data_IF_555357488436
#
_entry.id   IF_555357488436
#
_cell.length_a   1.000
_cell.length_b   1.000
_cell.length_c   1.000
_cell.angle_alpha   90.00
_cell.angle_beta   90.00
_cell.angle_gamma   90.00
#
_symmetry.space_group_name_H-M   'P 1'
#
loop_
_entity.id
_entity.type
_entity.pdbx_description
1 polymer ?
#
# COMPACT_ATOMS: atom_id res chain seq x y z
N UNK A 1 -1.74 -16.36 -18.52
CA UNK A 1 -1.55 -16.08 -17.67
C UNK A 1 -2.69 -14.97 -17.42
N UNK A 2 -2.91 -14.94 -16.11
CA UNK A 2 -3.71 -13.81 -15.63
C UNK A 2 -3.54 -12.64 -15.68
N UNK A 3 -3.34 -11.84 -15.31
CA UNK A 3 -3.25 -10.41 -14.41
C UNK A 3 -3.83 -10.46 -13.58
N UNK A 4 -2.56 -9.95 -12.95
CA UNK A 4 -2.56 -10.10 -11.07
C UNK A 4 -3.62 -8.30 -11.43
N UNK A 5 -4.90 -8.68 -10.71
CA UNK A 5 -5.77 -7.15 -10.34
C UNK A 5 -5.50 -6.52 -9.35
N UNK A 6 -5.69 -4.94 -9.73
CA UNK A 6 -5.27 -3.90 -8.52
C UNK A 6 -5.93 -4.29 -7.27
N UNK A 7 -6.97 -5.18 -7.30
CA UNK A 7 -7.04 -5.52 -6.00
C UNK A 7 -6.77 -6.81 -5.30
N UNK A 8 -6.12 -8.20 -6.01
CA UNK A 8 -4.98 -8.31 -5.64
C UNK A 8 -3.62 -7.95 -5.34
N UNK A 9 -3.37 -7.30 -5.93
CA UNK A 9 -2.05 -6.09 -5.40
C UNK A 9 -2.03 -5.83 -4.54
N UNK A 10 -3.58 -5.00 -3.90
CA UNK A 10 -3.76 -4.34 -3.01
C UNK A 10 -3.37 -5.10 -1.56
N UNK A 11 -4.11 -6.31 -1.78
CA UNK A 11 -4.15 -7.39 -0.91
C UNK A 11 -2.67 -8.28 -0.66
N UNK A 12 -1.99 -8.24 -1.66
CA UNK A 12 -0.51 -8.84 -1.05
C UNK A 12 0.22 -7.51 -0.59
N UNK A 13 -0.03 -6.16 -0.94
CA UNK A 13 0.82 -4.97 -0.40
C UNK A 13 0.64 -5.07 1.09
N UNK A 14 -0.97 -5.52 1.22
CA UNK A 14 -1.33 -5.13 2.97
C UNK A 14 -0.76 -6.23 3.59
N UNK A 15 -0.99 -7.12 2.92
CA UNK A 15 -0.50 -8.50 3.87
C UNK A 15 0.98 -8.63 3.88
N UNK A 16 2.30 -7.80 2.79
CA UNK A 16 3.29 -7.96 3.32
C UNK A 16 3.96 -6.34 4.65
N UNK A 17 2.59 -5.95 4.46
CA UNK A 17 3.12 -4.62 5.75
C UNK A 17 2.57 -4.69 6.99
N UNK A 18 2.09 -6.25 7.29
CA UNK A 18 1.87 -6.95 8.49
C UNK A 18 0.17 -6.67 8.87
N UNK A 19 -0.87 -6.12 7.78
CA UNK A 19 -2.09 -6.79 7.80
C UNK A 19 -2.46 -4.70 8.27
N UNK A 20 -4.26 -4.92 8.15
CA UNK A 20 -4.74 -3.96 8.15
C UNK A 20 -4.59 -3.11 9.46
N UNK A 21 -4.06 -4.26 10.30
CA UNK A 21 -3.94 -3.56 12.24
C UNK A 21 -2.40 -2.65 12.32
N UNK A 22 -2.05 -3.08 11.59
CA UNK A 22 -0.44 -2.13 11.29
C UNK A 22 -0.83 -0.97 10.34
N UNK A 23 -2.16 -0.48 9.63
CA UNK A 23 -2.29 0.40 9.12
C UNK A 23 -3.05 1.82 9.49
N UNK A 24 -2.34 2.63 10.07
CA UNK A 24 -2.96 4.04 10.54
C UNK A 24 -3.54 4.68 9.68
N UNK A 25 -2.81 4.94 8.60
CA UNK A 25 -2.88 5.75 7.32
C UNK A 25 -2.69 5.40 6.14
N UNK A 26 -3.02 6.07 5.28
CA UNK A 26 -2.24 5.85 3.92
C UNK A 26 -3.10 6.94 3.19
N UNK A 27 -1.95 7.10 2.47
CA UNK A 27 -2.66 8.18 1.67
C UNK A 27 -1.66 8.11 0.31
N UNK A 28 -1.25 8.96 -1.05
CA UNK A 28 -0.72 8.03 -2.27
C UNK A 28 -0.44 9.44 -3.18
N UNK A 29 0.55 9.82 -3.66
CA UNK A 29 0.68 10.93 -4.57
C UNK A 29 1.26 10.27 -5.99
N UNK A 30 1.62 11.14 -6.59
CA UNK A 30 1.77 10.64 -7.97
C UNK A 30 2.35 9.24 -8.49
N UNK A 31 3.38 9.05 -7.80
CA UNK A 31 3.75 7.60 -7.98
C UNK A 31 3.98 6.67 -7.04
N UNK A 32 3.65 7.13 -5.51
CA UNK A 32 4.11 6.29 -4.51
C UNK A 32 2.82 6.06 -3.62
N UNK A 33 2.61 5.13 -3.10
CA UNK A 33 1.49 4.87 -2.17
C UNK A 33 2.06 5.19 -0.91
N UNK A 34 1.96 6.35 0.14
CA UNK A 34 2.03 6.50 1.50
C UNK A 34 1.42 6.06 2.70
N UNK A 35 2.26 5.49 3.47
CA UNK A 35 1.51 4.54 4.37
C UNK A 35 2.32 5.05 5.63
N UNK A 36 1.46 5.17 6.59
CA UNK A 36 1.56 5.31 8.17
C UNK A 36 1.24 4.19 9.17
N UNK A 37 2.37 3.16 9.42
CA UNK A 37 2.42 2.09 10.08
C UNK A 37 2.70 2.18 11.49
N UNK A 38 1.88 1.26 12.56
CA UNK A 38 2.23 1.16 13.68
C UNK A 38 3.82 0.69 14.05
N UNK A 39 4.26 -0.36 13.13
CA UNK A 39 5.01 -0.87 13.61
C UNK A 39 5.89 -1.48 12.38
N UNK A 40 7.17 -0.59 11.77
CA UNK A 40 7.41 -0.73 10.20
C UNK A 40 8.35 -1.97 10.21
N UNK A 41 8.75 -2.63 11.57
CA UNK A 41 9.48 -3.66 11.51
C UNK A 41 8.46 -5.12 11.16
N UNK A 42 7.22 -4.57 10.93
CA UNK A 42 6.20 -5.82 10.63
C UNK A 42 6.40 -5.88 9.49
N UNK A 43 7.30 -5.03 8.34
CA UNK A 43 7.07 -5.26 6.66
C UNK A 43 7.58 -6.17 6.23
N UNK A 44 7.37 -7.30 5.77
CA UNK A 44 8.21 -8.32 5.08
C UNK A 44 8.49 -7.52 3.52
N UNK A 45 9.79 -7.28 3.39
CA UNK A 45 10.40 -6.24 2.58
C UNK A 45 10.38 -7.25 1.07
N UNK A 46 10.79 -9.01 1.29
CA UNK A 46 11.00 -9.78 0.48
C UNK A 46 9.58 -10.33 -0.24
N UNK A 47 8.04 -9.77 0.66
CA UNK A 47 7.24 -10.31 0.09
C UNK A 47 6.60 -8.97 -0.26
N UNK A 48 7.12 -7.77 -0.11
CA UNK A 48 6.89 -6.77 -0.54
C UNK A 48 7.11 -6.22 -2.14
N UNK A 49 8.40 -6.70 -2.11
CA UNK A 49 9.43 -6.69 -3.67
C UNK A 49 8.92 -7.33 -4.40
N UNK A 50 8.32 -9.12 -4.25
CA UNK A 50 8.15 -9.54 -5.30
C UNK A 50 6.86 -8.84 -5.95
N UNK A 51 5.97 -8.30 -5.23
CA UNK A 51 4.49 -7.86 -6.30
C UNK A 51 5.05 -7.35 -7.22
N UNK A 52 4.10 -7.22 -8.23
CA UNK A 52 4.48 -6.73 -9.63
C UNK A 52 4.31 -5.41 -9.38
N UNK A 53 3.39 -4.79 -9.09
CA UNK A 53 3.01 -3.66 -8.93
C UNK A 53 4.13 -2.97 -8.65
N UNK A 54 5.62 -3.20 -7.25
CA UNK A 54 5.96 -2.54 -6.48
C UNK A 54 7.29 -2.49 -7.25
N UNK A 55 7.53 -1.33 -7.36
CA UNK A 55 9.06 -1.26 -7.83
C UNK A 55 10.10 -0.65 -6.91
N UNK A 56 9.82 -0.02 -5.96
CA UNK A 56 10.08 -0.64 -4.67
C UNK A 56 10.25 0.41 -3.92
N UNK A 57 10.55 0.69 -2.51
CA UNK A 57 10.13 0.86 -1.33
C UNK A 57 10.87 1.49 -0.14
N UNK A 58 10.23 2.77 0.63
CA UNK A 58 12.02 2.84 1.61
C UNK A 58 11.15 3.83 2.62
N UNK A 59 11.35 4.09 3.96
CA UNK A 59 10.79 4.78 4.91
C UNK A 59 11.59 6.19 5.11
N UNK A 60 10.71 7.08 5.36
CA UNK A 60 10.98 8.23 5.71
C UNK A 60 10.26 8.70 6.93
N UNK A 61 10.92 9.43 7.58
CA UNK A 61 10.23 10.30 8.63
C UNK A 61 9.16 9.58 9.43
N UNK A 62 8.99 8.31 10.00
CA UNK A 62 7.60 7.88 9.94
C UNK A 62 6.33 7.58 9.04
N UNK A 63 6.77 7.64 7.79
CA UNK A 63 6.14 7.19 6.87
C UNK A 63 6.86 6.47 5.68
N UNK A 64 5.99 5.33 5.37
CA UNK A 64 6.63 4.27 4.42
C UNK A 64 6.01 4.42 2.98
N UNK A 65 6.62 4.82 2.30
CA UNK A 65 6.31 4.79 0.80
C UNK A 65 6.78 3.48 0.01
N UNK A 66 6.09 3.74 -0.51
CA UNK A 66 6.21 2.54 -1.97
C UNK A 66 5.76 3.01 -3.28
N UNK A 67 6.84 2.45 -3.98
CA UNK A 67 6.79 3.49 -5.52
C UNK A 67 6.10 2.12 -6.63
N UNK A 68 5.16 2.71 -7.12
CA UNK A 68 4.58 2.24 -7.54
C UNK A 68 4.46 2.12 -8.75
N UNK A 69 4.11 3.69 -9.55
CA UNK A 69 4.15 4.05 -10.71
C UNK A 69 2.63 5.01 -11.03
N UNK A 70 3.30 5.41 -12.26
CA UNK A 70 2.46 6.65 -12.68
C UNK A 70 0.63 5.65 -12.89
N UNK A 71 -0.68 6.24 -12.16
CA UNK A 71 -1.80 5.92 -12.83
C UNK A 71 -2.44 4.75 -12.13
N UNK A 72 -1.28 4.09 -12.01
CA UNK A 72 -1.20 1.87 -11.58
C UNK A 72 -1.56 2.93 -9.90
N UNK A 73 -0.51 3.68 -9.05
CA UNK A 73 -0.67 3.75 -7.52
C UNK A 73 -2.96 4.25 -7.74
N UNK A 74 -2.78 4.83 -8.47
CA UNK A 74 -4.65 5.27 -8.02
C UNK A 74 -5.40 4.14 -8.21
N UNK A 75 -5.31 3.02 -8.88
CA UNK A 75 -5.87 2.09 -8.87
C UNK A 75 -5.40 1.12 -7.91
N UNK A 76 -4.53 1.06 -7.34
CA UNK A 76 -4.29 0.33 -5.85
C UNK A 76 -4.84 1.12 -4.90
N UNK A 77 -4.24 2.14 -4.96
CA UNK A 77 -4.55 2.79 -3.64
C UNK A 77 -6.08 2.73 -3.13
N UNK A 78 -7.29 2.69 -4.44
CA UNK A 78 -8.83 2.62 -4.60
C UNK A 78 -8.85 1.35 -3.89
N UNK A 79 -8.23 0.38 -4.37
CA UNK A 79 -8.53 -1.09 -3.51
C UNK A 79 -7.89 -1.20 -2.08
N UNK A 80 -6.89 -0.55 -1.84
CA UNK A 80 -5.74 -0.59 -0.87
C UNK A 80 -6.86 -0.05 0.51
N UNK A 81 -7.11 0.80 0.37
CA UNK A 81 -8.41 1.65 1.37
C UNK A 81 -9.57 1.02 1.42
N UNK A 82 -10.08 0.13 0.40
CA UNK A 82 -11.18 -0.53 0.59
C UNK A 82 -11.11 -1.73 1.88
N UNK A 83 -9.82 -2.33 1.45
CA UNK A 83 -9.91 -3.70 2.37
C UNK A 83 -8.90 -3.49 3.98
N UNK A 84 -7.98 -2.30 3.72
CA UNK A 84 -7.33 -1.26 5.00
C UNK A 84 -8.15 -0.76 5.65
N UNK A 85 -9.60 -0.57 5.42
CA UNK A 85 -10.10 0.50 5.84
C UNK A 85 -9.72 1.30 6.43
N UNK A 86 -8.96 2.22 5.44
CA UNK A 86 -7.87 3.62 6.14
C UNK A 86 -8.30 4.34 5.00
N UNK A 87 -8.00 5.60 5.20
CA UNK A 87 -8.22 6.09 3.68
C UNK A 87 -8.23 7.77 4.60
N UNK A 88 -8.24 8.95 3.50
CA UNK A 88 -8.40 10.19 3.99
C UNK A 88 -9.65 10.52 4.21
N UNK A 89 -10.55 9.53 3.43
CA UNK A 89 -11.90 10.29 3.36
C UNK A 89 -12.46 9.41 4.60
N UNK A 90 -12.72 9.55 4.61
CA UNK A 90 -13.83 9.13 5.45
C UNK A 90 -15.09 9.53 5.70
N UNK A 91 -15.49 10.13 5.55
CA UNK A 91 -15.90 10.45 5.50
C UNK A 91 -16.93 10.54 5.33
N UNK A 92 -17.51 10.11 5.24
CA UNK A 92 -18.05 9.93 5.42
C UNK A 92 -18.69 10.24 5.66
N UNK A 93 -19.09 10.45 5.58
CA UNK A 93 -20.25 9.96 5.48
C UNK A 93 -20.40 10.32 5.82
#
# INVERSE_FOLDING_TARGET
MAKISYKESAEQILEALGGRENIINAAHCATRLRLVLNDEGKVDKEKLSAIDVVKGDFSNGGQYQIIIGSGTVNEVYKEFIKIANVGSCKIDL
#
